data_IF_546181205290
#
_entry.id   IF_546181205290
#
_cell.length_a   1.000
_cell.length_b   1.000
_cell.length_c   1.000
_cell.angle_alpha   90.00
_cell.angle_beta   90.00
_cell.angle_gamma   90.00
#
_symmetry.space_group_name_H-M   'P 1'
#
loop_
_entity.id
_entity.type
_entity.pdbx_description
1 polymer ?
#
# COMPACT_ATOMS: atom_id res chain seq x y z
N UNK A 1 -15.40 -5.96 7.86
CA UNK A 1 -15.04 -4.56 7.86
C UNK A 1 -13.72 -4.74 7.94
N UNK A 2 -13.00 -4.28 6.38
CA UNK A 2 -12.24 -3.79 6.09
C UNK A 2 -11.70 -2.25 5.90
N UNK A 3 -10.68 -1.91 6.52
CA UNK A 3 -10.63 -0.51 7.11
C UNK A 3 -9.37 -0.67 5.76
N UNK A 4 -9.33 0.08 4.64
CA UNK A 4 -7.85 0.99 3.92
C UNK A 4 -8.23 2.41 4.51
N UNK A 5 -6.58 2.52 4.43
CA UNK A 5 -5.80 4.32 4.47
C UNK A 5 -5.70 4.98 3.14
N UNK A 6 -6.28 5.65 2.19
CA UNK A 6 -5.61 6.57 1.23
C UNK A 6 -4.92 7.84 1.82
N UNK A 7 -3.74 7.75 1.41
CA UNK A 7 -2.85 8.75 1.86
C UNK A 7 -2.48 9.64 0.99
N UNK A 8 -3.70 9.62 0.07
CA UNK A 8 -3.31 10.46 -1.51
C UNK A 8 -4.17 12.01 -1.24
N UNK A 9 -3.62 12.66 -1.41
CA UNK A 9 -4.43 14.40 -1.77
C UNK A 9 -5.49 14.37 -2.55
N UNK A 10 -6.49 15.14 -2.79
CA UNK A 10 -7.61 15.25 -3.57
C UNK A 10 -7.01 15.46 -4.85
N UNK A 11 -6.29 14.86 -5.72
CA UNK A 11 -5.81 14.64 -7.02
C UNK A 11 -6.55 13.75 -7.56
N UNK A 12 -6.83 13.78 -8.94
CA UNK A 12 -7.31 12.66 -10.37
C UNK A 12 -6.99 11.19 -10.18
N UNK A 13 -6.14 10.28 -8.92
CA UNK A 13 -5.81 9.32 -8.73
C UNK A 13 -7.05 8.70 -7.62
N UNK A 14 -7.81 9.28 -7.20
CA UNK A 14 -9.26 8.78 -6.66
C UNK A 14 -9.89 7.60 -7.25
N UNK A 15 -10.16 8.02 -9.16
CA UNK A 15 -11.11 7.24 -9.58
C UNK A 15 -10.13 5.65 -10.00
N UNK A 16 -8.47 5.57 -9.61
CA UNK A 16 -8.17 4.06 -9.44
C UNK A 16 -8.12 3.67 -8.63
N UNK A 17 -7.95 4.63 -7.32
CA UNK A 17 -8.24 3.64 -6.25
C UNK A 17 -9.47 3.32 -5.86
N UNK A 18 -10.78 3.92 -6.07
CA UNK A 18 -12.32 3.78 -6.66
C UNK A 18 -12.11 2.16 -7.08
N UNK A 19 -11.75 2.05 -8.68
CA UNK A 19 -11.40 1.16 -9.22
C UNK A 19 -10.92 -0.23 -8.20
N UNK A 20 -9.82 -0.72 -7.96
CA UNK A 20 -9.17 -1.28 -7.03
C UNK A 20 -9.96 -1.68 -5.94
N UNK A 21 -10.97 -1.00 -5.47
CA UNK A 21 -11.73 -1.25 -3.84
C UNK A 21 -12.58 -2.15 -4.83
N UNK A 22 -13.42 -1.59 -5.90
CA UNK A 22 -14.86 -2.13 -6.49
C UNK A 22 -14.50 -3.64 -7.07
N UNK A 23 -12.63 -3.86 -7.03
CA UNK A 23 -12.47 -4.95 -7.96
C UNK A 23 -12.22 -6.10 -6.70
N UNK A 24 -11.98 -5.54 -6.11
CA UNK A 24 -11.65 -5.99 -4.56
C UNK A 24 -13.24 -6.81 -3.68
N UNK A 25 -14.38 -5.68 -3.79
CA UNK A 25 -15.28 -6.13 -3.74
C UNK A 25 -15.89 -7.51 -4.58
N UNK A 26 -15.67 -7.21 -5.87
CA UNK A 26 -16.17 -8.03 -6.99
C UNK A 26 -15.88 -10.07 -6.51
N UNK A 27 -14.57 -9.62 -6.17
CA UNK A 27 -13.72 -10.56 -6.06
C UNK A 27 -14.21 -11.28 -4.67
N UNK A 28 -14.68 -10.72 -3.48
CA UNK A 28 -14.43 -11.32 -2.53
C UNK A 28 -15.65 -10.80 -1.61
N UNK A 29 -17.12 -11.62 -2.39
CA UNK A 29 -18.30 -11.47 -2.01
C UNK A 29 -18.66 -11.51 -0.21
N UNK A 30 -17.71 -11.73 0.02
CA UNK A 30 -17.29 -12.47 1.91
C UNK A 30 -17.61 -10.77 2.32
N UNK A 31 -16.96 -9.94 1.47
CA UNK A 31 -16.50 -8.36 2.16
C UNK A 31 -17.98 -7.56 1.71
N UNK A 32 -18.76 -7.43 2.78
CA UNK A 32 -19.99 -6.59 2.48
C UNK A 32 -19.83 -5.01 2.40
N UNK A 33 -18.69 -4.57 3.36
CA UNK A 33 -18.27 -3.09 3.24
C UNK A 33 -16.80 -2.92 3.83
N UNK A 34 -16.49 -1.84 2.72
CA UNK A 34 -15.18 -1.21 3.05
C UNK A 34 -15.35 -0.10 3.35
N UNK A 35 -14.66 0.27 4.55
CA UNK A 35 -14.62 2.06 5.01
C UNK A 35 -13.26 2.28 4.77
N UNK A 36 -13.36 3.26 3.56
CA UNK A 36 -11.85 3.93 3.46
C UNK A 36 -11.87 5.45 4.52
N UNK A 37 -10.97 5.49 5.13
CA UNK A 37 -10.77 6.25 6.09
C UNK A 37 -9.14 7.33 5.23
N UNK A 38 -9.78 8.85 4.96
CA UNK A 38 -9.23 9.94 4.67
C UNK A 38 -8.17 10.41 5.70
N UNK A 39 -7.07 10.75 5.12
CA UNK A 39 -6.35 11.44 6.37
C UNK A 39 -6.32 12.52 6.67
N UNK A 40 -6.89 12.83 7.83
CA UNK A 40 -7.23 13.53 8.72
C UNK A 40 -6.15 14.63 8.50
N UNK A 41 -6.08 16.04 8.86
CA UNK A 41 -4.65 16.60 9.54
C UNK A 41 -4.96 15.91 11.01
N UNK A 42 -3.40 15.93 11.13
CA UNK A 42 -2.83 15.65 12.81
C UNK A 42 -2.99 14.17 13.19
N UNK A 43 -3.59 13.30 12.69
CA UNK A 43 -3.64 11.73 12.58
C UNK A 43 -2.87 11.03 11.61
N UNK A 44 -2.22 10.87 11.10
CA UNK A 44 -0.87 10.57 10.03
C UNK A 44 -0.97 8.76 11.12
N UNK A 45 -1.51 7.95 10.72
CA UNK A 45 -1.54 6.26 10.43
C UNK A 45 0.00 6.11 9.69
N UNK A 46 0.61 7.09 9.08
CA UNK A 46 1.85 7.05 8.41
C UNK A 46 2.53 7.28 9.50
N UNK A 47 2.58 7.91 10.77
CA UNK A 47 3.88 7.79 11.74
C UNK A 47 4.53 6.55 12.30
N UNK A 48 3.19 5.51 12.38
CA UNK A 48 3.88 4.40 12.94
C UNK A 48 4.67 3.52 11.44
N UNK A 49 4.12 3.54 10.25
CA UNK A 49 4.68 3.39 9.14
C UNK A 49 6.37 3.98 8.54
N UNK A 50 6.16 4.88 8.59
CA UNK A 50 7.26 5.92 8.28
C UNK A 50 8.78 5.42 9.73
N UNK A 51 8.10 5.26 10.74
CA UNK A 51 9.38 4.46 11.77
C UNK A 51 9.97 3.19 11.09
N UNK A 52 8.87 2.35 10.70
CA UNK A 52 9.46 1.18 10.02
C UNK A 52 9.96 1.45 8.73
N UNK A 53 10.09 2.16 8.01
CA UNK A 53 10.66 2.96 6.99
C UNK A 53 11.82 3.64 7.11
N UNK A 54 11.83 4.59 8.23
CA UNK A 54 13.20 4.96 8.77
C UNK A 54 14.26 3.86 8.76
N UNK A 55 13.74 2.84 9.91
CA UNK A 55 14.52 2.08 10.68
C UNK A 55 14.96 1.49 9.36
N UNK A 56 14.52 0.73 7.87
CA UNK A 56 14.67 0.12 6.92
C UNK A 56 15.69 0.82 5.95
N UNK A 57 15.57 2.26 5.81
CA UNK A 57 16.43 3.25 5.57
C UNK A 57 17.90 3.12 5.87
N UNK A 58 17.95 3.54 7.28
CA UNK A 58 19.33 3.44 8.04
C UNK A 58 19.99 2.44 7.99
N UNK A 59 19.21 0.80 7.26
CA UNK A 59 19.97 -0.40 7.72
C UNK A 59 20.68 -0.39 6.14
N UNK A 60 19.96 0.13 5.40
CA UNK A 60 20.49 0.13 3.91
C UNK A 60 21.53 0.82 3.49
N UNK A 61 21.48 2.48 4.38
CA UNK A 61 22.52 3.06 4.02
C UNK A 61 23.39 2.84 4.51
N UNK A 62 23.71 1.39 5.25
CA UNK A 62 24.91 0.75 6.04
C UNK A 62 25.59 0.05 5.05
N UNK A 63 25.10 -0.88 4.20
CA UNK A 63 25.25 -1.63 3.68
C UNK A 63 25.09 -2.06 2.22
N UNK A 64 26.06 -2.35 1.65
CA UNK A 64 26.25 -2.40 -0.21
C UNK A 64 25.30 -3.48 -0.29
N UNK A 65 24.06 -3.11 -1.63
CA UNK A 65 23.37 -4.20 -2.02
C UNK A 65 24.05 -4.52 -3.70
N UNK A 66 24.30 -6.16 -3.21
CA UNK A 66 24.70 -6.31 -4.58
C UNK A 66 23.94 -7.69 -5.28
N UNK A 67 22.89 -8.26 -4.55
CA UNK A 67 22.09 -9.40 -5.09
C UNK A 67 20.71 -9.15 -4.31
N UNK A 68 19.64 -9.42 -4.95
CA UNK A 68 17.94 -9.44 -4.61
C UNK A 68 18.15 -10.21 -3.41
N UNK A 69 18.83 -11.46 -3.26
CA UNK A 69 18.96 -12.28 -1.84
C UNK A 69 19.46 -11.15 -0.46
N UNK A 70 20.31 -10.56 -1.06
CA UNK A 70 20.95 -9.41 -0.02
C UNK A 70 20.14 -8.77 0.82
N UNK A 71 19.47 -8.45 -0.24
CA UNK A 71 17.93 -7.38 0.27
C UNK A 71 17.21 -7.79 1.04
N UNK A 72 16.98 -9.41 0.82
CA UNK A 72 16.11 -10.25 1.89
C UNK A 72 16.76 -10.32 3.11
N UNK A 73 17.76 -10.71 3.41
CA UNK A 73 18.62 -10.87 4.21
C UNK A 73 18.56 -9.48 5.14
N UNK A 74 18.89 -8.41 4.58
CA UNK A 74 19.50 -7.42 4.95
C UNK A 74 17.96 -6.80 5.73
N UNK A 75 16.97 -6.82 4.99
CA UNK A 75 15.41 -6.46 5.78
C UNK A 75 15.18 -7.84 7.08
N UNK A 76 15.38 -8.75 7.09
CA UNK A 76 15.11 -9.46 7.89
C UNK A 76 16.27 -9.23 9.56
N UNK A 77 17.42 -8.35 9.24
CA UNK A 77 17.97 -7.85 9.99
C UNK A 77 17.86 -6.41 10.70
N UNK A 78 16.53 -6.03 9.93
CA UNK A 78 16.70 -4.37 10.75
C UNK A 78 16.20 -4.11 11.64
N UNK A 79 15.62 -5.51 12.05
CA UNK A 79 14.80 -5.49 13.42
C UNK A 79 14.83 -7.24 14.07
N UNK A 80 15.96 -7.20 14.42
CA UNK A 80 16.77 -8.65 15.13
C UNK A 80 15.73 -9.20 16.29
N UNK A 81 15.01 -8.09 16.86
CA UNK A 81 14.04 -8.57 18.41
C UNK A 81 12.70 -8.87 17.26
N UNK A 82 12.40 -8.26 16.37
CA UNK A 82 11.17 -8.61 15.85
C UNK A 82 11.39 -8.85 14.09
N UNK A 83 12.00 -10.24 13.41
CA UNK A 83 12.03 -9.72 11.99
C UNK A 83 10.59 -9.55 11.14
N UNK A 84 11.27 -8.92 10.24
CA UNK A 84 9.99 -8.73 9.39
C UNK A 84 9.81 -9.91 8.17
N UNK A 85 8.75 -10.40 7.96
CA UNK A 85 7.97 -11.33 7.51
C UNK A 85 8.43 -10.86 5.64
N UNK A 86 9.32 -10.87 4.99
CA UNK A 86 9.27 -10.44 3.44
C UNK A 86 8.51 -11.39 2.60
N UNK A 87 7.95 -10.39 1.96
CA UNK A 87 6.65 -11.52 1.05
C UNK A 87 7.27 -10.95 0.21
N UNK A 88 7.49 -11.96 -1.11
CA UNK A 88 8.07 -11.79 -2.57
C UNK A 88 7.04 -11.48 -3.52
N UNK A 89 6.37 -11.03 -4.02
CA UNK A 89 5.19 -10.60 -5.05
C UNK A 89 5.80 -11.27 -6.24
N UNK A 90 4.41 -12.04 -6.38
CA UNK A 90 4.43 -12.55 -7.94
C UNK A 90 4.30 -11.37 -8.92
N UNK A 91 3.98 -11.95 -10.36
CA UNK A 91 3.88 -10.91 -11.20
C UNK A 91 1.68 -10.35 -11.33
N UNK A 92 1.19 -11.37 -11.23
CA UNK A 92 -0.03 -11.86 -10.83
C UNK A 92 -0.57 -11.33 -9.56
N UNK A 93 0.38 -10.51 -8.11
CA UNK A 93 -0.04 -9.68 -7.61
C UNK A 93 -0.39 -8.32 -7.91
N UNK A 94 0.70 -8.47 -9.42
CA UNK A 94 0.66 -6.51 -9.35
C UNK A 94 -0.50 -6.41 -10.05
N UNK A 95 -1.96 -5.64 -10.04
CA UNK A 95 -2.59 -5.02 -10.42
C UNK A 95 -2.49 -3.91 -11.13
N UNK A 96 -3.10 -3.58 -12.69
CA UNK A 96 -2.63 -2.39 -13.17
C UNK A 96 -4.48 -1.79 -13.46
N UNK A 97 -4.77 -1.10 -12.35
CA UNK A 97 -5.67 -0.13 -13.13
C UNK A 97 -5.90 0.88 -13.54
N UNK A 98 -5.04 1.82 -14.08
CA UNK A 98 -5.03 2.83 -14.66
C UNK A 98 -5.36 2.81 -15.96
N UNK A 99 -5.73 1.12 -16.88
CA UNK A 99 -6.23 1.48 -17.69
C UNK A 99 -7.77 1.26 -17.77
N UNK A 100 -8.26 0.76 -16.74
CA UNK A 100 -9.25 0.50 -16.64
C UNK A 100 -10.05 2.13 -16.00
N UNK A 101 -9.46 2.55 -15.49
CA UNK A 101 -9.87 4.15 -15.39
C UNK A 101 -10.74 4.82 -15.98
N UNK A 102 -10.81 4.88 -17.09
CA UNK A 102 -11.53 5.41 -17.80
C UNK A 102 -12.95 4.81 -17.98
N UNK A 103 -13.05 3.93 -17.54
CA UNK A 103 -14.49 3.15 -17.65
C UNK A 103 -15.51 4.09 -16.08
N UNK A 104 -14.60 4.33 -15.20
CA UNK A 104 -14.99 4.69 -13.95
C UNK A 104 -15.40 6.66 -14.36
N UNK A 105 -15.81 7.10 -15.07
CA UNK A 105 -16.22 8.79 -14.90
C UNK A 105 -17.61 8.60 -13.79
N UNK A 106 -16.73 8.75 -12.79
CA UNK A 106 -17.64 9.64 -11.76
C UNK A 106 -18.68 10.47 -12.24
N UNK A 107 -19.31 11.13 -12.70
CA UNK A 107 -20.27 12.65 -12.43
C UNK A 107 -20.16 13.05 -11.36
N UNK A 108 -19.66 13.22 -10.68
CA UNK A 108 -20.02 14.29 -9.42
C UNK A 108 -21.33 15.51 -9.60
N UNK A 109 -22.16 14.55 -9.77
CA UNK A 109 -23.54 15.66 -9.73
C UNK A 109 -23.72 16.52 -8.08
N UNK A 110 -22.56 17.99 -7.96
CA UNK A 110 -22.50 18.75 -6.91
C UNK A 110 -24.27 18.90 -6.08
#
# INVERSE_FOLDING_TARGET
MVGFVCSTKPQKRNSIFSNSVLHLLNDNPQVKAVTMKYSLPGHSCVQKVDSVHSNIEKAMNKTDLYSPIGLIRILKQVNPRYPYRVIQMRPDDFKDFQGTEKHLNYKIDL
#
